data_IF_601362706842
#
_entry.id   IF_601362706842
#
_cell.length_a   1.000
_cell.length_b   1.000
_cell.length_c   1.000
_cell.angle_alpha   90.00
_cell.angle_beta   90.00
_cell.angle_gamma   90.00
#
_symmetry.space_group_name_H-M   'P 1'
#
loop_
_entity.id
_entity.type
_entity.pdbx_description
1 polymer ?
#
# COMPACT_ATOMS: atom_id res chain seq x y z
N UNK A 1 -10.49 9.40 6.65
CA UNK A 1 -11.30 10.35 5.88
C UNK A 1 -12.85 10.16 5.76
N UNK A 2 -13.06 8.48 5.62
CA UNK A 2 -14.99 8.27 5.67
C UNK A 2 -15.19 8.78 7.10
N UNK A 3 -15.17 8.69 8.48
CA UNK A 3 -15.93 8.96 9.33
C UNK A 3 -16.11 10.54 9.32
N UNK A 4 -14.86 11.46 9.03
CA UNK A 4 -15.60 12.74 9.09
C UNK A 4 -16.34 13.23 7.86
N UNK A 5 -16.63 12.48 6.36
CA UNK A 5 -17.28 12.60 5.94
C UNK A 5 -18.60 12.38 6.09
N UNK A 6 -19.19 11.49 6.96
CA UNK A 6 -20.18 10.61 7.44
C UNK A 6 -20.57 11.84 8.34
N UNK A 7 -19.73 12.92 8.87
CA UNK A 7 -20.61 13.84 9.91
C UNK A 7 -20.41 12.80 11.29
N UNK A 8 -19.34 12.12 11.54
CA UNK A 8 -19.15 11.29 12.77
C UNK A 8 -18.19 12.22 13.27
N UNK A 9 -18.07 12.10 14.49
CA UNK A 9 -17.28 13.14 15.58
C UNK A 9 -15.94 11.71 16.05
N UNK A 10 -14.34 11.83 16.44
CA UNK A 10 -13.87 10.88 16.92
C UNK A 10 -14.54 10.39 18.51
N UNK A 11 -15.48 11.47 19.16
CA UNK A 11 -15.98 11.31 20.67
C UNK A 11 -17.13 10.52 20.51
N UNK A 12 -17.59 9.70 19.41
CA UNK A 12 -18.85 8.83 18.87
C UNK A 12 -18.22 7.53 18.70
N UNK A 13 -17.04 7.16 19.26
CA UNK A 13 -15.75 5.97 19.05
C UNK A 13 -15.51 5.28 20.60
N UNK A 14 -15.29 4.43 20.45
CA UNK A 14 -14.27 3.85 21.82
C UNK A 14 -13.22 3.21 21.12
N UNK A 15 -12.21 4.03 21.16
CA UNK A 15 -10.83 3.45 20.99
C UNK A 15 -10.11 2.32 21.30
N UNK A 16 -9.97 1.39 21.03
CA UNK A 16 -9.60 0.34 22.11
C UNK A 16 -8.05 -0.14 21.56
N UNK A 17 -7.29 0.01 22.48
CA UNK A 17 -5.57 -0.31 22.12
C UNK A 17 -5.10 -1.64 21.86
N UNK A 18 -4.34 -1.95 20.81
CA UNK A 18 -3.74 -3.54 21.11
C UNK A 18 -2.76 -3.27 21.41
N UNK A 19 -1.98 -4.50 21.79
CA UNK A 19 -0.98 -5.27 21.82
C UNK A 19 -0.12 -4.50 20.29
N UNK A 20 1.35 -4.01 20.53
CA UNK A 20 1.76 -3.86 19.39
C UNK A 20 2.19 -5.27 18.80
N UNK A 21 1.94 -5.73 17.13
CA UNK A 21 2.22 -6.47 16.59
C UNK A 21 1.45 -7.98 16.63
N UNK A 22 0.30 -8.24 17.29
CA UNK A 22 -0.58 -9.44 17.26
C UNK A 22 -1.49 -9.03 16.66
N UNK A 23 -1.35 -9.02 15.27
CA UNK A 23 -2.56 -9.24 13.91
C UNK A 23 -3.29 -10.09 14.52
N UNK A 24 -2.87 -11.19 15.35
CA UNK A 24 -4.01 -12.22 15.31
C UNK A 24 -4.62 -12.52 16.48
N UNK A 25 -4.38 -11.83 17.61
CA UNK A 25 -4.86 -11.08 18.71
C UNK A 25 -5.81 -9.89 18.04
N UNK A 26 -5.16 -9.42 17.09
CA UNK A 26 -6.66 -8.62 16.48
C UNK A 26 -7.68 -9.13 16.19
N UNK A 27 -7.50 -10.16 15.02
CA UNK A 27 -8.69 -11.01 14.76
C UNK A 27 -9.57 -11.45 15.45
N UNK A 28 -8.56 -12.08 16.58
CA UNK A 28 -9.62 -13.01 17.72
C UNK A 28 -10.12 -11.90 18.50
N UNK A 29 -10.33 -10.76 18.35
CA UNK A 29 -10.30 -9.86 19.77
C UNK A 29 -11.63 -8.86 18.78
N UNK A 30 -11.70 -8.98 17.62
CA UNK A 30 -12.85 -8.61 16.52
C UNK A 30 -13.94 -9.77 16.31
N UNK A 31 -13.54 -10.91 16.29
CA UNK A 31 -14.37 -11.74 17.14
C UNK A 31 -15.30 -12.37 17.88
N UNK A 32 -14.67 -12.26 18.92
CA UNK A 32 -15.36 -12.41 20.43
C UNK A 32 -15.78 -10.87 21.10
N UNK A 33 -16.03 -9.98 20.21
CA UNK A 33 -16.61 -8.92 20.52
C UNK A 33 -15.87 -7.43 20.97
N UNK A 34 -14.30 -7.70 21.18
CA UNK A 34 -13.74 -6.48 22.06
C UNK A 34 -14.20 -5.24 21.69
N UNK A 35 -14.28 -5.15 20.12
CA UNK A 35 -14.72 -4.23 19.15
C UNK A 35 -15.78 -4.33 17.86
N UNK A 36 -15.92 -3.47 17.26
CA UNK A 36 -16.74 -3.66 16.16
C UNK A 36 -16.15 -3.21 15.23
N UNK A 37 -15.26 -2.79 15.03
CA UNK A 37 -14.68 -2.35 13.87
C UNK A 37 -12.90 -2.41 14.07
N UNK A 38 -12.60 -2.90 12.76
CA UNK A 38 -10.52 -2.87 12.81
C UNK A 38 -10.38 -2.40 11.26
N UNK A 39 -9.30 -1.38 11.57
CA UNK A 39 -8.78 -0.99 10.08
C UNK A 39 -7.86 -1.99 10.01
N UNK A 40 -8.17 -3.04 8.68
CA UNK A 40 -7.41 -4.37 8.09
C UNK A 40 -6.55 -3.99 6.98
N UNK A 41 -5.63 -4.19 6.30
CA UNK A 41 -4.88 -3.90 5.27
C UNK A 41 -5.95 -5.30 4.04
N UNK A 42 -5.86 -4.91 3.16
CA UNK A 42 -6.96 -5.73 2.45
C UNK A 42 -6.19 -7.28 2.01
N UNK A 43 -4.50 -6.97 2.26
CA UNK A 43 -3.98 -8.34 1.43
C UNK A 43 -3.58 -9.31 2.47
N UNK A 44 -3.52 -9.25 4.08
CA UNK A 44 -3.19 -9.98 5.37
C UNK A 44 -4.36 -10.15 6.06
N UNK A 45 -5.00 -9.24 6.63
CA UNK A 45 -5.92 -9.49 7.73
C UNK A 45 -7.09 -10.11 7.09
N UNK A 46 -7.36 -9.30 5.81
CA UNK A 46 -8.66 -10.28 5.48
C UNK A 46 -8.64 -11.46 4.57
N UNK A 47 -7.18 -11.81 3.79
CA UNK A 47 -7.33 -12.98 3.49
C UNK A 47 -7.21 -14.36 4.73
N UNK A 48 -6.70 -13.73 5.78
CA UNK A 48 -6.72 -14.45 7.13
C UNK A 48 -8.19 -14.55 7.10
N UNK A 49 -8.78 -13.94 7.56
CA UNK A 49 -10.26 -13.91 8.01
C UNK A 49 -11.33 -14.89 6.59
N UNK A 50 -10.31 -14.88 5.40
CA UNK A 50 -11.60 -15.52 4.53
C UNK A 50 -10.99 -17.28 4.75
N UNK A 51 -9.77 -17.22 4.90
CA UNK A 51 -9.07 -18.81 5.75
C UNK A 51 -9.43 -19.18 6.46
N UNK A 52 -10.29 -18.60 7.74
CA UNK A 52 -10.72 -19.24 8.71
C UNK A 52 -12.24 -18.88 8.60
N UNK A 53 -12.95 -19.17 7.50
CA UNK A 53 -14.37 -18.77 7.13
C UNK A 53 -15.35 -17.77 7.89
N UNK A 54 -14.36 -16.84 8.74
CA UNK A 54 -14.95 -15.90 9.23
C UNK A 54 -15.51 -15.10 8.97
N UNK A 55 -17.27 -14.91 9.02
CA UNK A 55 -18.65 -13.88 8.50
C UNK A 55 -17.91 -12.23 8.69
N UNK A 56 -17.39 -11.39 7.57
CA UNK A 56 -17.19 -10.12 7.83
C UNK A 56 -17.69 -9.31 7.15
N UNK A 57 -17.77 -7.92 7.34
CA UNK A 57 -18.40 -6.78 6.20
C UNK A 57 -17.12 -6.16 5.88
N UNK A 58 -16.60 -5.91 4.82
CA UNK A 58 -15.77 -4.98 4.23
C UNK A 58 -16.01 -3.76 4.33
N UNK A 59 -15.60 -2.77 4.73
CA UNK A 59 -15.83 -1.42 4.38
C UNK A 59 -14.63 -1.13 3.30
N UNK A 60 -14.57 -0.62 2.01
CA UNK A 60 -13.52 -0.10 1.47
C UNK A 60 -13.52 0.86 0.80
N UNK A 61 -12.33 2.17 1.40
CA UNK A 61 -12.54 3.30 1.18
C UNK A 61 -12.82 3.34 -0.34
N UNK A 62 -12.26 2.82 -1.36
CA UNK A 62 -12.88 3.32 -2.67
C UNK A 62 -14.54 3.31 -2.78
N UNK A 63 -15.10 2.87 -1.93
CA UNK A 63 -16.45 3.03 -2.29
C UNK A 63 -17.40 4.31 -1.83
N UNK A 64 -16.57 5.07 -0.94
CA UNK A 64 -16.74 6.50 -0.66
C UNK A 64 -15.86 7.36 -1.23
N UNK A 65 -15.56 7.29 -2.03
CA UNK A 65 -14.48 7.91 -2.97
C UNK A 65 -13.52 8.54 -2.38
N UNK A 66 -12.86 8.05 -1.36
CA UNK A 66 -11.52 8.03 -0.75
C UNK A 66 -10.20 7.31 -1.72
N UNK A 67 -9.70 7.80 -2.22
CA UNK A 67 -8.52 7.66 -2.57
C UNK A 67 -7.33 7.57 -1.61
N UNK A 68 -6.54 7.07 -1.56
CA UNK A 68 -5.50 6.75 -0.93
C UNK A 68 -4.23 6.45 -1.91
N UNK A 69 -3.46 6.88 -2.09
CA UNK A 69 -1.89 6.10 -2.51
C UNK A 69 -1.30 5.79 -1.13
N UNK A 70 -1.29 4.34 -2.21
CA UNK A 70 0.32 2.89 -1.29
C UNK A 70 1.17 3.26 -1.03
N UNK A 71 1.98 2.46 -0.70
CA UNK A 71 3.39 2.27 -0.26
C UNK A 71 4.33 3.25 -1.40
N UNK A 72 5.58 3.98 -0.74
CA UNK A 72 6.12 4.63 -1.28
C UNK A 72 7.45 4.61 -0.79
N UNK A 73 8.16 4.82 -1.40
CA UNK A 73 9.89 4.75 -1.09
C UNK A 73 10.36 6.30 -0.75
N UNK A 74 10.85 6.74 0.20
CA UNK A 74 11.56 7.76 0.36
C UNK A 74 12.86 7.68 0.89
N UNK A 75 13.61 9.22 0.59
CA UNK A 75 15.18 9.04 1.22
C UNK A 75 15.33 10.39 1.48
N UNK A 76 16.68 10.46 2.00
CA UNK A 76 16.58 11.76 3.11
C UNK A 76 17.08 12.63 1.84
N UNK A 77 16.61 13.94 1.25
CA UNK A 77 17.35 14.82 -0.20
C UNK A 77 18.60 15.08 0.00
N UNK A 78 19.52 15.63 0.99
CA UNK A 78 21.07 15.29 0.86
C UNK A 78 21.50 14.09 0.73
N UNK A 79 20.81 12.37 0.91
CA UNK A 79 21.72 11.23 0.78
C UNK A 79 21.11 11.14 -1.29
N UNK A 80 20.11 11.49 -1.32
CA UNK A 80 19.74 11.49 -3.31
C UNK A 80 21.16 12.23 -4.04
N UNK A 81 21.01 13.48 -3.44
CA UNK A 81 22.06 14.39 -4.09
C UNK A 81 23.60 14.05 -3.74
N UNK A 82 23.66 13.35 -2.86
CA UNK A 82 25.12 12.94 -2.62
C UNK A 82 25.57 11.72 -3.24
N UNK A 83 24.26 10.47 -3.66
CA UNK A 83 24.36 9.52 -3.70
C UNK A 83 23.75 9.10 -5.38
N UNK A 84 23.61 10.12 -5.68
CA UNK A 84 22.85 9.96 -7.26
C UNK A 84 22.60 8.61 -7.76
N UNK A 85 23.56 7.78 -8.20
CA UNK A 85 24.21 6.72 -8.78
C UNK A 85 23.73 5.38 -7.78
N UNK A 86 23.79 5.93 -6.62
CA UNK A 86 23.16 4.44 -5.92
C UNK A 86 21.36 4.75 -5.65
N UNK A 87 20.88 5.61 -5.85
CA UNK A 87 19.66 6.17 -5.51
C UNK A 87 19.68 5.22 -7.17
N UNK A 88 19.85 5.91 -8.37
CA UNK A 88 19.38 5.09 -9.53
C UNK A 88 19.43 3.89 -9.61
N UNK A 89 20.79 3.45 -8.81
CA UNK A 89 20.49 1.69 -9.14
C UNK A 89 19.91 0.94 -8.14
N UNK A 90 19.29 1.53 -7.05
CA UNK A 90 18.19 1.03 -6.24
C UNK A 90 16.81 1.35 -6.90
N UNK A 91 16.80 2.37 -7.69
CA UNK A 91 15.21 2.66 -8.27
C UNK A 91 15.49 1.38 -9.47
N UNK A 92 16.53 0.71 -10.31
CA UNK A 92 16.78 -0.03 -11.53
C UNK A 92 16.43 -1.43 -10.88
N UNK A 93 16.87 -1.06 -9.61
CA UNK A 93 16.74 -3.10 -9.10
C UNK A 93 15.32 -3.04 -8.40
N UNK A 94 14.99 -2.09 -7.97
CA UNK A 94 13.54 -2.25 -6.98
C UNK A 94 12.35 -2.27 -8.61
N UNK A 95 12.42 -1.92 -9.95
CA UNK A 95 11.71 -1.95 -11.10
C UNK A 95 11.36 -3.21 -11.18
N UNK A 96 12.98 -3.26 -11.55
CA UNK A 96 12.69 -5.36 -12.10
C UNK A 96 12.36 -5.94 -11.03
N UNK A 97 12.62 -6.08 -9.90
CA UNK A 97 12.15 -6.80 -9.10
C UNK A 97 10.92 -6.85 -9.02
N UNK A 98 9.80 -5.61 -8.87
CA UNK A 98 8.24 -5.30 -9.12
C UNK A 98 7.66 -6.25 -10.34
N UNK A 99 8.63 -5.51 -11.64
CA UNK A 99 8.21 -5.97 -13.16
C UNK A 99 7.96 -7.70 -12.76
N UNK A 100 8.93 -8.26 -12.34
CA UNK A 100 9.68 -9.52 -12.02
C UNK A 100 8.30 -10.22 -11.37
N UNK A 101 7.92 -10.20 -10.32
CA UNK A 101 6.95 -10.40 -9.30
C UNK A 101 5.66 -10.38 -9.85
N UNK A 102 5.71 -9.37 -10.37
CA UNK A 102 3.85 -8.64 -11.07
C UNK A 102 3.86 -9.96 -12.28
N UNK A 103 5.00 -10.10 -13.39
CA UNK A 103 5.00 -11.09 -14.01
C UNK A 103 4.44 -12.96 -13.90
N UNK A 104 5.39 -13.27 -12.58
CA UNK A 104 5.44 -14.38 -12.22
C UNK A 104 5.23 -14.14 -11.00
N UNK A 105 3.62 -14.30 -10.29
CA UNK A 105 3.68 -13.83 -8.33
C UNK A 105 3.61 -15.55 -7.89
N UNK A 106 4.01 -16.27 -8.42
CA UNK A 106 4.23 -18.15 -7.44
C UNK A 106 5.60 -17.46 -7.49
N UNK A 107 6.47 -17.28 -8.33
CA UNK A 107 7.62 -17.45 -8.44
C UNK A 107 8.21 -16.42 -7.63
N UNK A 108 8.06 -15.14 -7.85
CA UNK A 108 7.79 -14.17 -6.48
C UNK A 108 7.66 -14.41 -4.99
N UNK A 109 6.23 -15.46 -4.88
CA UNK A 109 6.10 -15.85 -3.68
C UNK A 109 7.09 -16.47 -3.19
N UNK A 110 7.31 -17.46 -4.22
CA UNK A 110 8.41 -18.57 -3.76
C UNK A 110 9.70 -18.63 -3.21
N UNK A 111 10.09 -17.06 -3.99
CA UNK A 111 11.12 -16.57 -3.13
C UNK A 111 11.37 -15.84 -2.20
N UNK A 112 10.12 -15.25 -1.54
CA UNK A 112 9.72 -14.14 -0.44
C UNK A 112 9.90 -15.31 0.69
N UNK A 113 9.06 -16.50 0.67
CA UNK A 113 9.09 -17.61 1.66
C UNK A 113 10.73 -18.21 1.82
N UNK A 114 11.65 -18.22 1.48
CA UNK A 114 12.70 -18.50 1.56
C UNK A 114 12.94 -17.06 3.47
N UNK A 115 12.49 -15.91 2.81
CA UNK A 115 12.60 -15.31 4.39
C UNK A 115 11.59 -15.06 5.21
N UNK A 116 10.13 -15.40 4.85
CA UNK A 116 9.01 -15.16 5.41
C UNK A 116 8.30 -16.61 5.14
N UNK A 117 8.61 -18.14 5.52
CA UNK A 117 8.12 -19.29 5.08
C UNK A 117 6.47 -19.32 5.56
N UNK A 118 5.93 -18.45 6.78
CA UNK A 118 4.63 -18.49 6.71
C UNK A 118 3.56 -18.28 6.44
N UNK A 119 3.68 -17.06 5.22
CA UNK A 119 3.47 -16.69 4.29
C UNK A 119 2.54 -17.37 3.16
N UNK A 120 0.86 -17.36 3.05
CA UNK A 120 0.32 -17.69 2.16
C UNK A 120 0.45 -17.41 0.31
N UNK A 121 0.69 -17.98 -0.19
CA UNK A 121 0.28 -17.62 -1.70
C UNK A 121 -0.25 -16.79 -2.14
N UNK A 122 -1.68 -17.13 -1.53
CA UNK A 122 -3.06 -16.39 -2.38
C UNK A 122 -2.51 -14.82 -1.50
N UNK A 123 -2.10 -14.69 -0.47
CA UNK A 123 -2.04 -13.51 -0.26
C UNK A 123 -0.92 -12.49 -0.49
N UNK A 124 0.46 -13.51 -0.91
CA UNK A 124 0.83 -12.28 -1.58
C UNK A 124 0.86 -12.09 -2.87
N UNK A 125 0.44 -12.96 -3.64
CA UNK A 125 -0.14 -12.67 -5.42
C UNK A 125 -1.17 -11.54 -4.80
N UNK A 126 -2.00 -11.82 -4.01
CA UNK A 126 -3.31 -11.34 -3.97
C UNK A 126 -2.49 -9.30 -3.92
N UNK A 127 -1.29 -9.39 -2.77
CA UNK A 127 -1.33 -8.27 -2.52
C UNK A 127 0.03 -7.39 -3.53
N UNK A 128 -0.06 -8.02 -4.59
CA UNK A 128 0.70 -7.59 -6.16
C UNK A 128 -0.34 -7.62 -6.76
N UNK A 129 -1.54 -7.00 -6.32
CA UNK A 129 -2.52 -6.44 -7.28
C UNK A 129 -2.90 -7.60 -8.08
N UNK A 130 -2.80 -8.97 -8.56
CA UNK A 130 -2.80 -9.57 -9.61
C UNK A 130 -3.84 -9.94 -9.92
N UNK A 131 -5.19 -10.08 -8.59
CA UNK A 131 -6.27 -10.29 -8.21
C UNK A 131 -7.03 -9.04 -8.86
N UNK A 132 -6.50 -8.02 -9.14
CA UNK A 132 -7.46 -6.64 -8.66
C UNK A 132 -7.93 -6.37 -10.51
N UNK A 133 -7.23 -6.95 -11.35
CA UNK A 133 -7.52 -6.77 -12.83
C UNK A 133 -6.29 -5.77 -13.50
N UNK A 134 -5.84 -5.69 -12.82
CA UNK A 134 -4.47 -4.59 -13.66
C UNK A 134 -3.43 -5.51 -14.94
N UNK A 135 -4.34 -5.11 -16.21
CA UNK A 135 -3.58 -6.47 -16.97
C UNK A 135 -2.07 -6.23 -17.09
N UNK A 136 -1.53 -7.39 -17.31
CA UNK A 136 0.34 -7.56 -16.87
C UNK A 136 1.00 -6.60 -18.33
N UNK A 137 0.27 -7.04 -19.23
CA UNK A 137 0.64 -6.38 -20.43
C UNK A 137 1.03 -4.83 -20.65
N UNK A 138 0.60 -3.98 -19.66
CA UNK A 138 0.99 -2.67 -19.51
C UNK A 138 2.19 -2.31 -18.65
N UNK A 139 3.30 -3.05 -18.67
CA UNK A 139 4.50 -2.54 -17.73
C UNK A 139 5.06 -1.65 -17.92
N UNK A 140 4.62 -0.06 -17.76
CA UNK A 140 5.59 0.58 -17.53
C UNK A 140 5.39 1.31 -15.84
N UNK A 141 3.89 1.06 -15.26
CA UNK A 141 3.67 1.80 -14.06
C UNK A 141 4.56 1.73 -13.32
N UNK A 142 5.31 0.49 -13.24
CA UNK A 142 5.85 0.57 -11.68
C UNK A 142 6.43 1.51 -10.53
N UNK A 143 6.54 1.90 -9.65
CA UNK A 143 7.33 2.96 -9.44
C UNK A 143 7.07 4.22 -9.49
N UNK A 144 5.96 4.67 -11.15
CA UNK A 144 5.55 5.86 -11.21
C UNK A 144 4.57 6.54 -10.89
N UNK A 145 4.53 7.93 -10.18
CA UNK A 145 3.70 8.55 -9.42
C UNK A 145 2.88 9.14 -10.07
N UNK A 146 1.20 8.89 -9.63
CA UNK A 146 -0.04 8.91 -10.00
C UNK A 146 -0.13 10.31 -9.33
N UNK A 147 -0.19 11.61 -10.08
CA UNK A 147 -0.07 13.26 -9.57
C UNK A 147 -1.58 13.33 -8.97
N UNK A 148 -2.87 12.68 -10.40
CA UNK A 148 -4.03 13.04 -9.96
C UNK A 148 -4.55 12.03 -8.45
N UNK A 149 -3.80 11.16 -8.10
CA UNK A 149 -4.49 10.27 -6.76
C UNK A 149 -3.66 11.01 -5.90
N UNK A 150 -2.32 11.69 -5.98
CA UNK A 150 -1.79 12.56 -5.10
C UNK A 150 -2.56 13.50 -4.49
N UNK A 151 -3.04 14.54 -5.56
CA UNK A 151 -3.69 15.56 -5.49
C UNK A 151 -4.95 15.10 -4.63
N UNK A 152 -5.79 14.19 -5.08
CA UNK A 152 -6.89 13.64 -4.38
C UNK A 152 -6.96 13.28 -2.43
N UNK A 153 -5.80 12.74 -2.79
CA UNK A 153 -5.25 12.09 -1.47
C UNK A 153 -5.14 13.21 -0.75
N UNK A 154 -4.40 13.78 -0.86
CA UNK A 154 -3.57 15.66 0.18
C UNK A 154 -4.55 16.35 0.06
N UNK A 155 -5.92 16.73 -1.17
CA UNK A 155 -6.89 17.52 -0.95
C UNK A 155 -7.75 16.78 0.12
N UNK A 156 -8.47 15.28 0.65
CA UNK A 156 -8.87 14.91 1.49
C UNK A 156 -8.34 14.89 2.84
N UNK A 157 -6.80 14.78 2.83
CA UNK A 157 -5.72 15.04 4.04
C UNK A 157 -6.21 16.68 4.79
N UNK A 158 -5.85 17.10 3.65
CA UNK A 158 -6.63 18.63 4.05
C UNK A 158 -8.20 18.86 4.14
N UNK A 159 -9.16 18.05 3.96
CA UNK A 159 -10.34 18.63 4.14
C UNK A 159 -10.58 17.77 5.67
N UNK A 160 -10.43 16.83 6.09
CA UNK A 160 -10.00 16.16 7.30
C UNK A 160 -9.29 16.93 8.47
N UNK A 161 -8.49 18.00 8.09
CA UNK A 161 -7.59 19.00 8.78
C UNK A 161 -6.22 18.04 9.81
N UNK A 162 -5.87 17.12 8.28
CA UNK A 162 -4.52 16.24 9.22
C UNK A 162 -3.30 16.71 8.40
N UNK A 163 -3.65 18.00 7.62
CA UNK A 163 -2.58 18.65 6.70
C UNK A 163 -2.80 19.84 6.20
N UNK A 164 -1.68 20.79 6.76
CA UNK A 164 -2.21 22.18 6.25
C UNK A 164 -1.15 22.57 5.02
N UNK A 165 -1.97 22.34 3.87
CA UNK A 165 -1.41 22.68 2.30
C UNK A 165 0.26 22.52 2.20
N UNK A 166 0.74 20.98 1.85
CA UNK A 166 1.81 20.46 1.55
C UNK A 166 1.92 20.69 0.43
N UNK A 167 3.10 21.35 -0.40
CA UNK A 167 3.85 21.61 -1.41
C UNK A 167 4.70 20.10 -1.88
N UNK A 168 3.79 19.12 -1.75
CA UNK A 168 4.20 17.48 -1.58
C UNK A 168 5.24 17.45 -3.11
N UNK A 169 4.73 18.14 -4.13
CA UNK A 169 5.34 18.18 -5.69
C UNK A 169 6.61 18.59 -6.09
N UNK A 170 7.30 19.54 -5.14
CA UNK A 170 8.73 19.87 -4.89
C UNK A 170 9.50 18.87 -4.27
N UNK A 171 8.71 17.68 -3.73
CA UNK A 171 9.64 16.42 -2.79
C UNK A 171 9.73 14.91 -3.62
N UNK A 172 8.97 15.30 -4.85
CA UNK A 172 9.04 14.49 -5.54
C UNK A 172 10.22 14.28 -6.90
N UNK A 173 10.97 13.32 -7.15
CA UNK A 173 12.14 13.42 -8.20
C UNK A 173 11.93 11.94 -8.94
N UNK A 174 10.56 12.40 -10.28
CA UNK A 174 10.92 11.65 -11.20
C UNK A 174 11.64 11.20 -12.25
N UNK A 175 13.26 11.88 -12.10
CA UNK A 175 14.29 11.81 -12.89
C UNK A 175 14.72 10.30 -12.80
N UNK A 176 14.77 9.56 -11.63
CA UNK A 176 15.34 8.55 -11.66
C UNK A 176 14.26 7.24 -12.44
N UNK A 177 12.80 7.22 -12.20
CA UNK A 177 11.91 6.74 -12.76
C UNK A 177 12.42 6.56 -14.47
N UNK A 178 12.10 8.05 -14.86
CA UNK A 178 12.20 8.55 -16.01
C UNK A 178 13.34 7.93 -16.94
N UNK A 179 14.70 7.99 -16.10
CA UNK A 179 15.83 7.20 -16.53
C UNK A 179 15.92 5.52 -16.65
N UNK A 180 15.36 5.00 -15.72
CA UNK A 180 14.99 3.72 -16.05
C UNK A 180 14.38 3.12 -17.18
N UNK A 181 13.17 4.18 -17.25
CA UNK A 181 12.44 3.85 -18.82
C UNK A 181 12.72 4.40 -20.37
N UNK A 182 14.43 5.35 -20.32
CA UNK A 182 15.04 5.54 -21.18
C UNK A 182 15.85 4.16 -21.80
N UNK A 183 16.25 3.22 -21.07
CA UNK A 183 17.39 2.18 -21.07
C UNK A 183 16.10 1.26 -22.01
N UNK A 184 16.57 0.99 -23.20
CA UNK A 184 15.98 0.00 -24.21
C UNK A 184 16.24 -1.56 -23.43
N UNK A 185 14.66 -2.66 -23.13
CA UNK A 185 14.98 -3.71 -23.19
C UNK A 185 15.45 -4.32 -23.91
N UNK A 186 16.87 -4.99 -23.20
CA UNK A 186 17.39 -6.13 -24.12
C UNK A 186 16.65 -7.19 -24.33
#
# INVERSE_FOLDING_TARGET
MHIKKEGLSPTQFTEVVLPPGDYIYAMYALQVGEYDVYPATIFFELESLNYLHYSHRTIKPLDYDVVYVGRIYFARREFVRSNPETVQAFVNTMADGWKWALYDCKRGADRLKEFTPNTFDSEICVSLGVGYGNPLDSVPWVLQFNYPDWDETVAGLIAIGAIKNPEYRHYIDDSFITNYSAIPSE
#
